data_IF_862303376762
#
_entry.id   IF_862303376762
#
_cell.length_a   1.000
_cell.length_b   1.000
_cell.length_c   1.000
_cell.angle_alpha   90.00
_cell.angle_beta   90.00
_cell.angle_gamma   90.00
#
_symmetry.space_group_name_H-M   'P 1'
#
loop_
_entity.id
_entity.type
_entity.pdbx_description
1 polymer ?
#
# COMPACT_ATOMS: atom_id res chain seq x y z
N UNK A 1 22.46 40.96 -4.17
CA UNK A 1 21.08 40.81 -5.42
C UNK A 1 20.46 39.11 -4.59
N UNK A 2 19.54 39.02 -4.05
CA UNK A 2 18.77 38.03 -3.35
C UNK A 2 17.35 37.59 -4.18
N UNK A 3 17.00 37.15 -4.75
CA UNK A 3 15.68 37.17 -5.76
C UNK A 3 15.62 35.95 -6.46
N UNK A 4 15.03 34.78 -5.93
CA UNK A 4 14.09 34.08 -6.78
C UNK A 4 13.13 33.22 -5.78
N UNK A 5 11.87 33.61 -5.40
CA UNK A 5 10.97 33.13 -4.36
C UNK A 5 10.53 31.69 -5.61
N UNK A 6 9.97 30.53 -4.50
CA UNK A 6 9.01 29.81 -4.85
C UNK A 6 8.18 29.42 -3.69
N UNK A 7 7.53 30.05 -3.12
CA UNK A 7 6.30 29.89 -2.13
C UNK A 7 4.98 29.92 -3.24
N UNK A 8 4.40 29.09 -3.31
CA UNK A 8 2.85 28.82 -4.06
C UNK A 8 2.22 28.21 -3.26
N UNK A 9 0.92 28.20 -1.68
CA UNK A 9 0.14 27.57 -1.39
C UNK A 9 -0.65 27.90 -2.56
N UNK A 10 -1.90 27.04 -2.94
CA UNK A 10 -3.29 27.06 -3.39
C UNK A 10 -3.89 28.13 -2.39
N UNK A 11 -4.25 29.14 -2.72
CA UNK A 11 -5.42 30.25 -2.56
C UNK A 11 -6.47 29.61 -1.72
N UNK A 12 -6.77 30.43 -0.71
CA UNK A 12 -8.34 30.46 0.13
C UNK A 12 -9.60 30.41 -0.92
N UNK A 13 -9.64 29.29 -1.24
CA UNK A 13 -11.09 28.90 -1.68
C UNK A 13 -11.39 27.61 -1.33
N UNK A 14 -12.70 27.87 -0.59
CA UNK A 14 -13.46 26.57 0.26
C UNK A 14 -14.00 25.43 -0.83
N UNK A 15 -13.18 24.36 -0.84
CA UNK A 15 -13.35 23.14 -1.20
C UNK A 15 -12.49 21.88 0.09
N UNK A 16 -13.99 21.67 0.62
CA UNK A 16 -14.37 21.22 1.47
C UNK A 16 -13.29 19.39 0.36
N UNK A 17 -12.15 19.15 1.49
CA UNK A 17 -12.09 17.99 0.61
C UNK A 17 -13.15 16.58 1.06
N UNK A 18 -13.96 16.65 0.44
CA UNK A 18 -15.01 15.23 0.40
C UNK A 18 -13.74 14.20 0.58
N UNK A 19 -13.63 14.19 2.16
CA UNK A 19 -13.37 12.47 2.49
C UNK A 19 -13.71 11.50 1.85
N UNK A 20 -13.83 10.92 0.81
CA UNK A 20 -14.10 9.57 0.59
C UNK A 20 -14.09 8.45 1.39
N UNK A 21 -14.93 8.33 2.17
CA UNK A 21 -15.41 7.31 2.81
C UNK A 21 -15.27 5.86 1.88
N UNK A 22 -14.62 5.51 1.68
CA UNK A 22 -14.20 4.21 1.43
C UNK A 22 -15.09 3.34 1.85
N UNK A 23 -16.34 2.79 1.08
CA UNK A 23 -16.89 1.25 2.16
C UNK A 23 -16.02 0.28 2.10
N UNK A 24 -15.71 -0.27 3.09
CA UNK A 24 -14.88 -1.09 3.35
C UNK A 24 -15.78 -2.49 3.21
N UNK A 25 -16.22 -3.29 2.30
CA UNK A 25 -16.22 -4.25 2.10
C UNK A 25 -14.78 -5.15 2.21
N UNK A 26 -15.17 -6.17 3.70
CA UNK A 26 -13.67 -6.87 3.93
C UNK A 26 -13.80 -7.69 3.55
N UNK A 27 -12.99 -7.43 2.42
CA UNK A 27 -12.04 -8.50 1.82
C UNK A 27 -10.81 -9.46 2.43
N UNK A 28 -11.26 -10.47 2.26
CA UNK A 28 -10.41 -11.63 2.81
C UNK A 28 -9.23 -12.31 1.84
N UNK A 29 -8.17 -11.50 2.49
CA UNK A 29 -7.24 -11.70 1.58
C UNK A 29 -6.49 -13.23 1.59
N UNK A 30 -6.78 -13.75 0.18
CA UNK A 30 -6.29 -15.02 -0.19
C UNK A 30 -4.73 -14.89 -0.39
N UNK A 31 -3.89 -15.78 0.38
CA UNK A 31 -2.59 -16.03 0.01
C UNK A 31 -2.70 -16.67 -1.48
N UNK A 32 -2.22 -16.22 -2.59
CA UNK A 32 -1.88 -16.16 -3.91
C UNK A 32 -0.86 -17.40 -4.33
N UNK A 33 -0.11 -17.75 -3.39
CA UNK A 33 0.96 -18.80 -3.34
C UNK A 33 1.13 -20.02 -3.79
N UNK A 34 -0.24 -20.30 -3.72
CA UNK A 34 -0.89 -22.05 -3.68
C UNK A 34 -1.03 -21.78 -5.20
N UNK A 35 -1.52 -20.95 -5.66
CA UNK A 35 -2.02 -20.54 -7.31
C UNK A 35 -1.16 -20.39 -8.79
N UNK A 36 0.32 -20.03 -8.13
CA UNK A 36 0.85 -19.50 -8.65
C UNK A 36 2.14 -19.86 -8.43
N UNK A 37 2.82 -20.56 -7.55
CA UNK A 37 4.55 -20.93 -6.99
C UNK A 37 4.40 -22.54 -6.81
N UNK A 38 5.66 -23.26 -6.71
CA UNK A 38 6.23 -24.16 -6.33
C UNK A 38 7.69 -24.07 -5.61
N UNK A 39 8.01 -24.09 -4.78
CA UNK A 39 9.22 -24.76 -3.83
C UNK A 39 9.52 -26.18 -4.48
N UNK A 40 10.98 -26.30 -5.02
CA UNK A 40 11.76 -27.44 -4.68
C UNK A 40 12.81 -27.60 -4.01
N UNK A 41 12.98 -28.62 -3.40
CA UNK A 41 14.44 -29.25 -2.55
C UNK A 41 15.12 -29.41 -3.47
N UNK A 42 16.36 -29.83 -2.86
CA UNK A 42 17.78 -30.18 -3.50
C UNK A 42 17.15 -31.84 -3.80
N UNK A 43 16.64 -32.21 -2.92
CA UNK A 43 16.09 -33.62 -2.68
C UNK A 43 14.74 -34.15 -3.63
N UNK A 44 14.37 -32.51 -4.78
CA UNK A 44 13.24 -33.29 -5.36
C UNK A 44 12.31 -33.01 -5.14
N UNK A 45 11.89 -32.57 -3.77
CA UNK A 45 10.77 -32.71 -2.66
C UNK A 45 10.48 -31.15 -2.97
N UNK A 46 8.76 -31.34 -3.26
CA UNK A 46 8.20 -29.66 -3.54
C UNK A 46 7.50 -29.63 -2.52
N UNK A 47 6.78 -27.92 -2.70
CA UNK A 47 6.13 -27.68 -1.62
C UNK A 47 5.36 -26.48 -2.24
N UNK A 48 4.49 -25.76 -1.87
CA UNK A 48 3.16 -24.63 -2.21
C UNK A 48 4.35 -23.42 -1.87
N UNK A 49 5.28 -23.65 -1.15
CA UNK A 49 5.71 -22.29 -0.42
C UNK A 49 6.72 -22.85 0.89
N UNK A 50 8.05 -21.36 0.73
CA UNK A 50 9.39 -21.57 1.54
C UNK A 50 8.85 -21.19 3.10
N UNK A 51 7.59 -20.52 2.92
CA UNK A 51 7.42 -20.72 4.87
C UNK A 51 6.78 -22.31 5.42
N UNK A 52 6.01 -22.83 4.67
CA UNK A 52 5.51 -23.96 5.15
C UNK A 52 5.75 -25.39 4.41
N UNK A 53 8.05 -25.55 4.34
CA UNK A 53 8.24 -26.47 3.72
C UNK A 53 8.57 -27.33 4.85
N UNK A 54 7.69 -28.17 5.62
CA UNK A 54 7.56 -29.01 6.80
C UNK A 54 7.09 -30.69 6.30
N UNK A 55 7.65 -31.55 6.30
CA UNK A 55 7.33 -32.65 5.68
C UNK A 55 6.40 -33.45 5.46
N UNK A 56 5.33 -32.99 6.65
CA UNK A 56 4.05 -33.38 6.27
C UNK A 56 2.95 -32.32 5.29
N UNK A 57 3.66 -31.29 4.89
CA UNK A 57 3.58 -30.78 3.87
C UNK A 57 4.24 -30.63 2.38
N UNK A 58 4.35 -31.86 2.19
CA UNK A 58 5.20 -31.92 0.71
C UNK A 58 3.94 -32.47 0.18
N UNK A 59 3.98 -32.39 -1.35
CA UNK A 59 3.09 -31.95 -2.39
C UNK A 59 3.49 -33.58 -2.87
N UNK A 60 4.90 -33.78 -2.63
CA UNK A 60 5.45 -34.97 -3.81
C UNK A 60 6.92 -34.30 -3.97
N UNK A 61 7.67 -35.67 -5.22
CA UNK A 61 8.68 -35.34 -5.21
C UNK A 61 9.38 -35.23 -6.92
N UNK A 62 9.63 -34.57 -7.39
CA UNK A 62 9.98 -34.58 -8.89
C UNK A 62 10.93 -35.38 -9.51
N UNK A 63 11.72 -36.48 -8.59
CA UNK A 63 12.42 -37.38 -8.79
C UNK A 63 11.72 -38.83 -9.48
N UNK A 64 10.41 -38.61 -8.78
CA UNK A 64 9.26 -40.06 -8.91
C UNK A 64 8.22 -39.27 -9.50
N UNK A 65 7.81 -38.53 -9.29
CA UNK A 65 6.48 -37.69 -9.79
C UNK A 65 6.38 -36.58 -10.96
N UNK A 66 5.55 -36.85 -11.76
CA UNK A 66 5.96 -35.51 -13.18
C UNK A 66 5.38 -34.21 -12.39
N UNK A 67 5.39 -33.29 -12.87
CA UNK A 67 4.90 -31.99 -12.48
C UNK A 67 3.38 -31.92 -12.37
N UNK A 68 2.84 -32.24 -12.94
CA UNK A 68 0.94 -32.40 -13.12
C UNK A 68 0.45 -32.96 -11.75
N UNK A 69 1.18 -34.14 -11.73
CA UNK A 69 1.00 -34.80 -10.27
C UNK A 69 1.39 -34.05 -9.24
N UNK A 70 2.32 -33.42 -9.25
CA UNK A 70 2.46 -32.84 -8.12
C UNK A 70 2.07 -31.61 -7.42
N UNK A 71 1.93 -30.87 -8.99
CA UNK A 71 0.61 -29.36 -9.24
C UNK A 71 -0.40 -29.68 -8.82
N UNK A 72 -1.22 -30.47 -8.90
CA UNK A 72 -2.49 -31.30 -9.17
C UNK A 72 -3.34 -32.37 -8.02
N UNK A 73 -1.66 -32.52 -6.71
CA UNK A 73 -2.02 -33.08 -5.93
C UNK A 73 -3.15 -33.16 -4.79
N UNK A 74 -3.64 -33.83 -4.67
CA UNK A 74 -4.40 -33.79 -3.11
C UNK A 74 -4.27 -32.61 -2.41
N UNK A 75 -3.20 -32.36 -1.70
CA UNK A 75 -3.08 -31.36 -0.89
C UNK A 75 -2.64 -30.33 -0.99
N UNK A 76 -2.06 -30.08 -2.47
CA UNK A 76 -2.24 -28.49 -3.18
C UNK A 76 -3.87 -28.59 -3.96
N UNK A 77 -4.86 -29.07 -4.30
CA UNK A 77 -6.22 -29.10 -4.42
C UNK A 77 -6.47 -28.44 -3.09
N UNK A 78 -6.70 -29.51 -1.97
CA UNK A 78 -7.02 -28.92 -0.41
C UNK A 78 -7.16 -27.57 -0.47
N UNK A 79 -5.80 -27.26 -0.40
CA UNK A 79 -4.97 -26.36 0.17
C UNK A 79 -5.95 -24.77 -0.74
N UNK A 80 -5.92 -25.19 -1.78
CA UNK A 80 -6.65 -24.12 -3.02
C UNK A 80 -8.02 -23.71 -2.96
N UNK A 81 -8.89 -24.81 -2.26
CA UNK A 81 -10.13 -25.20 -2.44
C UNK A 81 -10.61 -24.14 -1.08
N UNK A 82 -9.95 -24.68 0.36
CA UNK A 82 -9.70 -24.36 0.90
C UNK A 82 -9.80 -22.43 1.10
N UNK A 83 -9.02 -21.94 0.83
CA UNK A 83 -8.64 -20.72 0.68
C UNK A 83 -9.43 -20.13 -0.56
N UNK A 84 -9.93 -20.76 -1.76
CA UNK A 84 -11.32 -19.91 -2.58
C UNK A 84 -12.14 -19.88 -1.58
N UNK A 85 -12.81 -20.81 -0.66
CA UNK A 85 -13.89 -20.67 0.23
C UNK A 85 -13.29 -19.83 1.41
N UNK A 86 -12.52 -18.65 1.43
CA UNK A 86 -11.97 -17.39 2.07
C UNK A 86 -11.98 -18.47 4.00
N UNK A 87 -11.67 -19.76 3.91
CA UNK A 87 -10.56 -20.50 5.17
C UNK A 87 -9.47 -20.29 5.02
N UNK A 88 -8.91 -19.94 5.98
CA UNK A 88 -7.66 -20.00 6.21
C UNK A 88 -7.04 -21.79 6.32
N UNK A 89 -6.18 -22.09 5.54
CA UNK A 89 -5.81 -23.91 6.03
C UNK A 89 -5.15 -23.69 7.20
N UNK A 90 -5.50 -24.76 7.52
CA UNK A 90 -3.97 -25.16 9.34
C UNK A 90 -3.04 -25.15 8.95
N UNK A 91 -2.42 -25.65 7.29
CA UNK A 91 -1.39 -25.11 7.16
C UNK A 91 -0.69 -24.19 7.57
N UNK A 92 -1.36 -23.23 6.98
CA UNK A 92 -1.38 -21.22 7.29
C UNK A 92 -1.17 -20.79 8.42
N UNK A 93 -2.18 -21.26 9.57
CA UNK A 93 -2.75 -20.82 10.72
C UNK A 93 -1.52 -20.43 11.56
N UNK A 94 0.13 -21.06 11.76
CA UNK A 94 1.21 -20.44 11.92
C UNK A 94 1.99 -19.32 11.04
N UNK A 95 1.99 -19.43 9.49
CA UNK A 95 2.45 -18.73 8.57
C UNK A 95 2.74 -17.50 9.30
N UNK A 96 3.92 -16.97 9.03
CA UNK A 96 5.16 -15.46 9.51
C UNK A 96 4.25 -14.52 8.29
N UNK A 97 4.06 -14.84 6.92
CA UNK A 97 3.15 -14.09 6.24
C UNK A 97 1.93 -13.36 6.63
N UNK A 98 1.11 -14.80 6.85
CA UNK A 98 -0.40 -14.45 7.01
C UNK A 98 -0.61 -13.79 8.24
N UNK A 99 0.04 -14.46 9.48
CA UNK A 99 0.19 -12.98 10.76
C UNK A 99 -0.11 -11.62 10.56
N UNK A 100 1.22 -11.49 9.75
CA UNK A 100 1.36 -9.91 9.69
C UNK A 100 0.58 -9.28 8.61
N UNK A 101 0.04 -10.26 7.31
CA UNK A 101 -1.16 -9.71 6.59
C UNK A 101 -2.43 -9.54 7.28
N UNK A 102 -2.79 -10.33 8.32
CA UNK A 102 -3.51 -9.64 9.20
C UNK A 102 -3.71 -8.23 9.88
N UNK A 103 -2.93 -8.61 10.97
CA UNK A 103 -2.29 -7.11 11.60
C UNK A 103 -2.17 -6.12 10.34
N UNK A 104 -1.67 -6.20 9.15
CA UNK A 104 -1.55 -5.02 8.27
C UNK A 104 -3.38 -4.13 8.03
N UNK A 105 -3.79 -5.15 8.43
CA UNK A 105 -5.58 -5.49 7.16
C UNK A 105 -6.04 -4.55 8.71
N UNK A 106 -5.91 -4.96 9.88
CA UNK A 106 -6.63 -4.41 11.18
C UNK A 106 -6.06 -3.23 10.85
N UNK A 107 -4.84 -2.65 10.81
CA UNK A 107 -4.48 -1.11 10.91
C UNK A 107 -5.30 -0.59 9.53
N UNK A 108 -4.94 -0.90 8.57
CA UNK A 108 -5.60 -0.22 7.77
C UNK A 108 -7.32 -0.22 8.00
N UNK A 109 -7.54 -0.93 8.59
CA UNK A 109 -9.50 -0.62 8.53
C UNK A 109 -9.91 -0.30 10.34
N UNK A 110 -8.48 0.05 11.12
CA UNK A 110 -8.57 1.34 11.71
C UNK A 110 -7.34 1.93 12.46
N UNK A 111 -7.41 2.57 11.41
CA UNK A 111 -5.99 3.76 11.03
C UNK A 111 -6.53 4.49 12.20
N UNK A 112 -4.55 4.88 13.10
CA UNK A 112 -4.71 5.84 14.28
C UNK A 112 -3.58 6.34 14.25
N UNK A 113 -3.88 7.40 15.01
CA UNK A 113 -2.47 8.22 15.35
C UNK A 113 -2.27 8.35 16.62
N UNK A 114 -0.78 8.57 16.94
CA UNK A 114 0.05 8.73 18.62
C UNK A 114 1.23 9.84 18.14
N UNK A 115 1.63 9.73 19.68
CA UNK A 115 3.08 10.11 19.53
C UNK A 115 2.91 11.79 20.98
N UNK A 116 4.11 11.95 21.22
CA UNK A 116 4.59 13.10 22.17
C UNK A 116 3.63 14.45 21.74
N UNK A 117 3.47 14.83 20.34
CA UNK A 117 3.21 16.12 19.72
C UNK A 117 4.31 16.98 19.75
N UNK A 118 4.96 16.84 19.95
CA UNK A 118 6.46 18.44 19.75
C UNK A 118 6.44 18.82 18.63
N UNK A 119 6.76 17.48 17.51
CA UNK A 119 6.24 17.65 15.98
C UNK A 119 5.09 17.17 15.23
N UNK A 120 4.60 17.45 14.48
CA UNK A 120 3.32 16.99 13.81
C UNK A 120 3.62 16.95 12.30
N UNK A 121 2.91 16.13 11.74
CA UNK A 121 2.90 15.90 10.42
C UNK A 121 1.80 16.61 9.84
N UNK A 122 1.24 17.94 9.21
CA UNK A 122 -0.17 19.03 9.19
C UNK A 122 -0.97 18.16 8.32
N UNK A 123 -0.05 18.02 7.20
CA UNK A 123 -0.68 18.18 5.83
C UNK A 123 -0.05 16.94 5.13
N UNK A 124 -0.37 15.60 4.26
CA UNK A 124 0.46 15.11 3.61
C UNK A 124 -0.47 14.78 2.11
N UNK A 125 0.46 15.30 1.30
CA UNK A 125 0.08 15.70 -0.21
C UNK A 125 0.45 14.35 -1.36
N UNK A 126 -0.38 13.68 -1.70
CA UNK A 126 0.18 12.62 -2.77
C UNK A 126 -0.28 13.28 -4.23
N UNK A 127 0.84 13.14 -4.91
CA UNK A 127 0.89 13.68 -6.00
C UNK A 127 1.64 12.90 -7.21
N UNK A 128 1.20 12.88 -8.87
CA UNK A 128 2.15 12.56 -9.87
C UNK A 128 3.54 13.09 -9.66
N UNK A 129 3.68 13.35 -11.06
CA UNK A 129 5.51 13.93 -11.12
C UNK A 129 5.28 15.15 -11.57
N UNK A 130 3.89 15.77 -11.93
CA UNK A 130 3.66 17.31 -12.93
C UNK A 130 2.79 17.62 -11.15
N UNK A 131 3.13 17.04 -9.90
CA UNK A 131 2.89 17.63 -8.94
C UNK A 131 1.10 17.98 -8.84
N UNK A 132 0.70 17.20 -10.20
CA UNK A 132 -0.83 17.32 -9.97
C UNK A 132 -1.47 16.54 -8.61
N UNK A 133 -2.45 16.86 -8.14
CA UNK A 133 -2.87 15.85 -6.65
C UNK A 133 -3.47 14.41 -7.35
N UNK A 134 -3.12 13.62 -7.00
CA UNK A 134 -3.54 12.64 -7.49
C UNK A 134 -3.66 11.20 -6.68
N UNK A 135 -4.98 10.36 -6.23
CA UNK A 135 -5.06 9.21 -5.63
C UNK A 135 -5.26 8.14 -6.47
N UNK A 136 -4.54 8.14 -7.47
CA UNK A 136 -4.91 6.61 -8.70
C UNK A 136 -3.86 7.17 -9.55
N UNK A 137 -2.56 6.08 -9.49
CA UNK A 137 -1.87 5.91 -10.48
C UNK A 137 -1.71 5.08 -11.75
N UNK A 138 -1.16 5.48 -12.64
CA UNK A 138 -0.86 4.02 -13.76
C UNK A 138 0.53 3.90 -13.01
N UNK A 139 0.76 2.11 -12.60
CA UNK A 139 2.17 1.67 -13.25
C UNK A 139 2.90 2.32 -13.65
N UNK A 140 3.93 2.68 -13.09
CA UNK A 140 5.23 3.07 -13.84
C UNK A 140 5.11 5.12 -13.83
N UNK A 141 4.26 5.15 -13.20
CA UNK A 141 4.17 6.74 -12.45
C UNK A 141 4.66 7.25 -11.39
N UNK A 142 5.49 7.84 -11.34
CA UNK A 142 6.17 8.81 -10.25
C UNK A 142 4.99 8.96 -9.11
N UNK A 143 4.93 8.38 -7.45
CA UNK A 143 4.32 8.83 -6.77
C UNK A 143 4.96 9.96 -5.78
N UNK A 144 4.58 11.20 -5.31
CA UNK A 144 5.26 11.91 -4.72
C UNK A 144 4.24 12.40 -3.41
N UNK A 145 5.01 11.77 -2.39
CA UNK A 145 4.00 12.03 -0.94
C UNK A 145 5.06 13.17 -0.11
N UNK A 146 4.21 14.10 0.40
CA UNK A 146 4.90 15.58 0.29
C UNK A 146 4.16 15.55 2.19
N UNK A 147 4.95 15.80 2.64
CA UNK A 147 4.79 15.74 4.59
C UNK A 147 5.44 17.60 4.98
N UNK A 148 4.24 18.45 4.81
CA UNK A 148 3.97 19.58 5.84
C UNK A 148 4.33 18.93 6.95
N UNK A 149 5.10 19.16 7.81
CA UNK A 149 5.58 19.08 9.24
C UNK A 149 5.73 20.20 10.25
N UNK A 150 5.73 20.49 11.19
CA UNK A 150 5.77 21.34 12.34
C UNK A 150 5.94 21.01 13.34
N UNK A 151 7.13 21.45 14.14
CA UNK A 151 7.34 21.48 15.16
C UNK A 151 7.19 22.65 16.87
N UNK A 152 6.56 22.49 17.52
CA UNK A 152 6.93 23.66 18.85
C UNK A 152 7.84 23.40 19.31
N UNK A 153 8.97 22.96 19.52
CA UNK A 153 10.47 23.05 20.34
C UNK A 153 10.92 22.30 19.30
N UNK A 154 12.53 22.82 19.12
CA UNK A 154 13.51 22.21 18.54
C UNK A 154 14.24 20.56 18.87
N UNK A 155 13.75 20.20 17.73
CA UNK A 155 14.31 18.62 17.73
C UNK A 155 15.40 19.08 17.18
N UNK A 156 16.13 18.33 17.74
CA UNK A 156 17.31 17.25 16.97
C UNK A 156 17.59 16.14 16.60
N UNK A 157 18.16 15.91 15.57
CA UNK A 157 18.08 14.68 14.46
C UNK A 157 17.11 14.00 14.65
N UNK A 158 16.06 14.71 13.93
CA UNK A 158 14.63 13.72 13.87
C UNK A 158 14.66 13.05 12.65
N UNK A 159 14.26 11.94 12.84
CA UNK A 159 14.05 10.84 11.58
C UNK A 159 12.44 10.86 11.08
N UNK A 160 12.73 11.21 9.82
CA UNK A 160 11.49 10.56 8.96
C UNK A 160 11.09 9.37 8.55
N UNK A 161 10.07 9.46 8.75
CA UNK A 161 9.79 6.95 7.74
C UNK A 161 8.71 7.43 7.51
N UNK A 162 8.49 6.35 6.49
CA UNK A 162 7.16 5.71 5.82
C UNK A 162 7.19 4.28 5.89
N UNK A 163 6.43 3.15 5.75
CA UNK A 163 5.70 1.94 5.41
C UNK A 163 4.55 2.38 5.05
N UNK A 164 4.97 1.34 3.80
CA UNK A 164 3.91 1.21 2.52
C UNK A 164 3.29 -0.26 2.66
N UNK A 165 2.06 -0.84 2.96
CA UNK A 165 1.38 -1.45 2.76
C UNK A 165 1.04 -1.35 1.40
N UNK A 166 0.01 -3.04 1.07
CA UNK A 166 -0.55 -3.26 0.03
C UNK A 166 -1.92 -3.96 0.79
N UNK A 167 -3.30 -3.40 0.22
CA UNK A 167 -4.27 -4.25 0.99
C UNK A 167 -4.22 -5.68 0.67
N UNK A 168 -3.59 -6.39 0.15
CA UNK A 168 -3.31 -7.73 0.42
C UNK A 168 -3.10 -7.96 1.73
N UNK A 169 -2.92 -7.21 2.53
CA UNK A 169 -2.38 -7.31 3.89
C UNK A 169 -0.41 -7.58 3.85
N UNK A 170 0.10 -7.30 2.81
CA UNK A 170 1.71 -7.36 2.28
C UNK A 170 1.90 -5.98 3.09
N UNK A 171 3.03 -5.80 3.96
CA UNK A 171 3.98 -4.55 4.02
C UNK A 171 5.21 -5.02 2.48
N UNK A 172 5.23 -3.96 1.94
CA UNK A 172 5.81 -3.98 0.81
C UNK A 172 7.61 -3.22 0.82
N UNK A 173 7.72 -2.25 1.70
CA UNK A 173 8.62 -1.82 2.61
C UNK A 173 8.92 -1.11 2.91
N UNK A 174 9.86 -0.62 4.32
CA UNK A 174 9.36 0.17 5.03
C UNK A 174 10.94 1.00 5.04
N UNK A 175 11.16 2.32 4.73
CA UNK A 175 12.56 3.27 5.13
C UNK A 175 12.43 4.61 5.94
N UNK A 176 13.18 4.82 6.76
CA UNK A 176 13.68 6.43 7.30
C UNK A 176 14.56 7.02 6.82
N UNK A 177 14.34 8.01 7.21
CA UNK A 177 15.97 9.73 6.83
C UNK A 177 17.20 8.61 7.16
N UNK A 178 17.01 8.07 8.70
CA UNK A 178 18.34 7.59 9.08
C UNK A 178 18.67 6.47 8.43
N UNK A 179 17.73 5.28 7.99
CA UNK A 179 18.32 4.34 6.97
C UNK A 179 18.98 4.61 6.30
N UNK A 180 18.15 5.42 5.55
CA UNK A 180 18.96 6.02 3.76
C UNK A 180 19.57 7.06 4.19
N UNK A 181 20.71 7.41 5.60
CA UNK A 181 21.60 8.13 5.49
C UNK A 181 21.68 9.47 5.34
N UNK A 182 20.54 9.61 5.84
CA UNK A 182 19.90 11.57 5.45
C UNK A 182 20.03 11.71 6.93
N UNK A 183 20.66 12.82 7.75
CA UNK A 183 20.84 13.42 9.10
C UNK A 183 20.14 14.60 8.49
N UNK A 184 18.56 14.78 9.75
CA UNK A 184 18.00 16.46 9.38
C UNK A 184 18.67 16.45 10.68
N UNK A 185 19.53 17.44 10.50
CA UNK A 185 20.17 18.50 12.01
C UNK A 185 19.19 18.51 13.10
N UNK A 186 18.16 19.14 12.27
CA UNK A 186 16.90 19.73 13.18
C UNK A 186 15.91 20.30 12.65
N UNK A 187 14.76 19.98 13.10
CA UNK A 187 13.27 20.35 12.91
C UNK A 187 12.52 21.81 14.00
N UNK A 188 12.91 22.91 13.70
CA UNK A 188 12.38 24.23 14.45
C UNK A 188 11.39 25.18 13.67
N UNK A 189 10.47 24.76 13.96
CA UNK A 189 8.86 25.40 13.54
C UNK A 189 8.74 24.58 11.98
N UNK A 190 8.58 24.93 11.13
CA UNK A 190 8.29 24.65 9.60
C UNK A 190 9.19 23.94 8.39
N UNK A 191 8.67 22.27 8.54
CA UNK A 191 9.47 21.75 7.64
C UNK A 191 8.94 21.24 6.72
N UNK A 192 9.50 20.77 5.51
CA UNK A 192 8.79 19.76 4.32
C UNK A 192 9.63 18.52 3.66
N UNK A 193 8.67 17.39 3.76
CA UNK A 193 9.79 15.88 3.23
C UNK A 193 9.06 15.79 2.23
N UNK A 194 9.51 15.35 1.40
CA UNK A 194 9.13 14.97 0.00
C UNK A 194 9.48 13.57 -0.34
N UNK A 195 8.79 12.62 -0.44
CA UNK A 195 9.69 10.94 -0.71
C UNK A 195 8.77 10.64 -2.01
N UNK A 196 9.85 10.19 -3.13
CA UNK A 196 9.91 10.32 -4.07
C UNK A 196 9.78 8.43 -3.88
N UNK A 197 8.44 7.75 -4.95
CA UNK A 197 7.98 6.57 -4.74
C UNK A 197 7.94 6.11 -6.40
N UNK A 198 8.77 5.81 -6.92
CA UNK A 198 8.73 4.91 -8.44
C UNK A 198 7.74 3.42 -7.94
N UNK A 199 6.88 3.63 -9.06
CA UNK A 199 5.78 2.68 -9.11
C UNK A 199 6.10 1.49 -10.13
N UNK A 200 6.92 1.50 -10.57
CA UNK A 200 7.70 0.07 -11.65
C UNK A 200 7.39 -1.36 -11.22
N UNK A 201 8.11 -1.57 -9.57
CA UNK A 201 7.70 -2.73 -8.83
C UNK A 201 6.27 -2.79 -7.87
N UNK A 202 5.63 -1.81 -7.95
CA UNK A 202 4.27 -1.70 -7.56
C UNK A 202 2.80 -2.75 -7.63
N UNK A 203 2.80 -3.68 -7.58
CA UNK A 203 1.60 -4.58 -8.68
C UNK A 203 0.11 -3.54 -8.29
N UNK A 204 -0.83 -4.08 -9.40
CA UNK A 204 -1.90 -2.86 -9.09
C UNK A 204 -2.72 -3.12 -7.80
N UNK A 205 -3.69 -2.23 -6.87
CA UNK A 205 -4.08 -2.14 -5.88
C UNK A 205 -3.78 -1.51 -4.76
N UNK A 206 -4.89 -1.17 -4.22
CA UNK A 206 -4.59 -0.59 -2.94
C UNK A 206 -3.56 -0.24 -1.99
N UNK A 207 -3.29 0.82 -2.12
CA UNK A 207 -2.06 1.15 -0.88
C UNK A 207 -1.94 1.94 0.30
N UNK A 208 -1.80 1.62 1.20
CA UNK A 208 -2.29 2.69 2.92
C UNK A 208 -0.53 2.63 2.95
N UNK A 209 -0.16 3.63 3.73
CA UNK A 209 1.23 4.08 4.47
C UNK A 209 0.89 4.60 5.95
N UNK A 210 2.04 4.32 6.44
CA UNK A 210 2.36 4.24 8.17
C UNK A 210 3.60 5.39 7.82
N UNK A 211 3.53 6.87 8.50
CA UNK A 211 4.11 7.94 8.19
C UNK A 211 4.63 8.74 9.78
N UNK A 212 5.69 9.02 9.77
CA UNK A 212 6.15 8.96 11.43
C UNK A 212 7.32 10.01 11.53
N UNK A 213 7.49 11.01 12.65
CA UNK A 213 8.33 11.61 12.79
C UNK A 213 8.52 11.37 14.05
N UNK A 214 10.00 10.51 14.36
CA UNK A 214 10.58 10.41 15.35
C UNK A 214 11.70 10.44 16.03
N UNK A 215 12.59 10.54 16.85
CA UNK A 215 13.82 10.26 17.50
C UNK A 215 14.29 9.40 17.50
N UNK A 216 16.02 9.26 16.86
CA UNK A 216 16.83 7.90 16.94
C UNK A 216 16.96 7.31 17.74
N UNK A 217 16.16 7.69 18.84
CA UNK A 217 15.79 6.46 20.11
C UNK A 217 15.05 5.94 19.96
N UNK A 218 14.12 6.16 19.03
CA UNK A 218 12.24 5.45 18.34
C UNK A 218 11.40 6.02 19.38
N UNK A 219 11.67 7.01 19.85
CA UNK A 219 10.71 8.03 20.28
C UNK A 219 9.56 8.90 19.41
N UNK A 220 8.25 8.66 19.18
CA UNK A 220 7.29 9.04 18.32
C UNK A 220 6.79 10.35 18.78
N UNK A 221 7.24 11.63 18.10
CA UNK A 221 6.95 12.74 18.32
C UNK A 221 5.48 12.62 17.67
N UNK A 222 5.13 11.75 16.15
CA UNK A 222 3.86 11.87 15.57
C UNK A 222 4.17 10.54 14.60
N UNK A 223 3.31 9.56 14.71
CA UNK A 223 3.09 8.43 14.17
C UNK A 223 1.43 8.51 13.23
N UNK A 224 1.13 8.45 12.31
CA UNK A 224 -0.17 8.44 11.41
C UNK A 224 -0.01 6.94 10.89
N UNK A 225 -0.41 6.06 11.25
CA UNK A 225 -0.86 4.28 11.28
C UNK A 225 -2.03 4.35 9.83
N UNK A 226 -1.67 3.98 8.52
CA UNK A 226 -2.47 3.86 7.49
C UNK A 226 -3.30 4.51 7.43
N UNK A 227 -3.22 5.95 7.81
CA UNK A 227 -4.14 7.22 7.83
C UNK A 227 -4.47 7.74 6.13
N UNK A 228 -3.68 7.40 5.41
CA UNK A 228 -3.11 8.05 4.25
C UNK A 228 -2.71 6.81 3.28
N UNK A 229 -3.36 6.89 2.03
CA UNK A 229 -3.04 5.71 0.84
C UNK A 229 -2.82 6.52 -0.58
N UNK A 230 -3.19 5.28 -1.64
CA UNK A 230 -3.47 5.67 -2.66
C UNK A 230 -3.65 4.19 -4.09
N UNK A 231 -4.55 4.84 -5.10
CA UNK A 231 -4.29 3.31 -5.58
C UNK A 231 -3.05 3.30 -6.98
N UNK A 232 -2.99 2.21 -7.00
CA UNK A 232 -2.29 1.78 -8.41
C UNK A 232 -3.37 0.89 -9.55
N UNK A 233 -3.49 1.27 -10.45
CA UNK A 233 -3.70 1.08 -11.60
C UNK A 233 -3.17 -0.07 -12.65
N UNK A 234 -3.53 -1.08 -13.41
CA UNK A 234 -2.54 -1.72 -14.40
C UNK A 234 -2.36 -0.46 -15.43
N UNK A 235 -1.03 -0.50 -16.04
CA UNK A 235 -0.82 0.15 -17.32
C UNK A 235 -2.00 -0.23 -18.38
N UNK A 236 -2.40 0.43 -19.53
CA UNK A 236 -3.29 -0.28 -20.68
C UNK A 236 -2.45 -0.81 -21.31
N UNK A 237 -2.58 -2.31 -21.09
CA UNK A 237 -1.84 -3.48 -22.11
C UNK A 237 -2.98 -2.84 -23.74
N UNK A 238 -1.98 -2.78 -24.75
CA UNK A 238 -2.45 -2.31 -26.22
C UNK A 238 -3.11 -3.75 -26.42
N UNK A 239 -4.13 -3.91 -26.83
CA UNK A 239 -4.96 -5.07 -27.41
C UNK A 239 -5.49 -6.14 -26.77
N UNK A 240 -5.66 -5.72 -25.07
CA UNK A 240 -6.62 -6.29 -24.13
C UNK A 240 -7.17 -5.00 -23.42
N UNK A 241 -8.25 -4.19 -23.23
CA UNK A 241 -9.20 -3.92 -23.09
C UNK A 241 -10.27 -5.13 -22.25
N UNK A 242 -10.25 -5.15 -21.08
CA UNK A 242 -11.29 -6.04 -20.46
C UNK A 242 -12.65 -4.61 -20.78
N UNK A 243 -13.25 -4.36 -21.66
CA UNK A 243 -14.37 -3.56 -21.97
C UNK A 243 -14.78 -2.89 -20.88
N UNK A 244 -14.62 -1.77 -20.39
CA UNK A 244 -15.66 -1.20 -18.97
C UNK A 244 -17.30 -1.10 -19.69
N UNK A 245 -18.08 -1.66 -18.72
CA UNK A 245 -19.23 -1.90 -19.31
C UNK A 245 -19.55 -0.40 -19.71
N UNK A 246 -20.12 0.26 -20.71
CA UNK A 246 -20.85 1.39 -21.43
C UNK A 246 -22.21 1.06 -20.62
N UNK A 247 -22.08 2.41 -19.10
CA UNK A 247 -23.14 1.97 -18.24
C UNK A 247 -23.85 3.59 -19.59
N UNK A 248 -25.38 3.36 -19.84
CA UNK A 248 -25.94 4.64 -20.38
C UNK A 248 -27.10 4.74 -19.22
N UNK A 249 -26.81 5.75 -18.71
CA UNK A 249 -28.31 6.79 -18.19
C UNK A 249 -29.51 7.06 -19.72
N UNK A 250 -30.79 6.40 -18.95
CA UNK A 250 -31.81 7.02 -19.21
C UNK A 250 -32.81 7.24 -18.44
N UNK A 251 -32.99 8.78 -18.66
CA UNK A 251 -34.21 9.37 -17.75
C UNK A 251 -35.32 9.85 -18.23
N UNK A 252 -36.05 9.79 -17.37
CA UNK A 252 -37.76 9.85 -17.91
C UNK A 252 -38.88 10.36 -17.24
N UNK A 253 -39.79 10.99 -17.22
CA UNK A 253 -40.02 12.23 -15.92
C UNK A 253 -39.39 13.36 -16.22
N UNK A 254 -39.86 14.29 -15.00
CA UNK A 254 -39.57 15.41 -14.10
C UNK A 254 -37.60 15.72 -13.73
N UNK A 255 -36.94 14.62 -14.06
CA UNK A 255 -35.68 14.79 -13.94
C UNK A 255 -34.60 15.56 -15.46
N UNK A 256 -34.43 16.50 -14.71
CA UNK A 256 -33.66 17.69 -15.89
C UNK A 256 -32.74 17.34 -15.74
N UNK A 257 -31.68 17.50 -16.89
CA UNK A 257 -30.08 17.74 -16.33
C UNK A 257 -29.77 19.35 -16.17
N UNK A 258 -28.94 19.70 -15.71
CA UNK A 258 -28.70 21.16 -15.60
C UNK A 258 -27.67 20.99 -16.62
N UNK A 259 -27.44 21.94 -17.37
CA UNK A 259 -26.26 22.33 -18.56
C UNK A 259 -25.48 22.97 -17.91
N UNK A 260 -23.80 21.53 -17.88
CA UNK A 260 -22.75 22.56 -17.80
C UNK A 260 -22.34 23.38 -18.93
N UNK A 261 -22.38 24.54 -19.04
CA UNK A 261 -21.75 25.54 -19.85
C UNK A 261 -20.17 25.39 -19.97
N UNK A 262 -19.55 24.74 -21.05
CA UNK A 262 -18.24 24.81 -20.96
C UNK A 262 -17.90 25.73 -21.24
N UNK A 263 -16.75 26.49 -20.42
CA UNK A 263 -15.99 27.46 -20.96
C UNK A 263 -14.27 27.20 -21.86
#
# INVERSE_FOLDING_TARGET
>A
MLGAECWVLPGDGSARARSTQYSARAFVVICNKPFNNLLVKEDGTVYLCCYLAEPHLALGNLNVNTFDEVWNSEPARLLRTEMMEDVLPRACSHCPYYSQSTTVQNAIRDPKRWGGGEARIENVFITAGDRSACGRFTRGEDVFITLACRSWTRISHPVVGIALYHDSGRRLFGTNTALDGRDIQSLDGEGVVTIELPTDFLPPGHYAMDLAIHSPAQYHYDYLQCMHGFDIIPAPVDGVTVPEPRVLWQFAGGIGEGSRQER
#
